data_IF_946396467524
#
_entry.id   IF_946396467524
#
_cell.length_a   1.000
_cell.length_b   1.000
_cell.length_c   1.000
_cell.angle_alpha   90.00
_cell.angle_beta   90.00
_cell.angle_gamma   90.00
#
_symmetry.space_group_name_H-M   'P 1'
#
loop_
_entity.id
_entity.type
_entity.pdbx_description
1 polymer ?
#
# COMPACT_ATOMS: atom_id res chain seq x y z
N UNK A 1 -6.71 25.39 4.00
CA UNK A 1 -7.10 24.03 4.01
C UNK A 1 -7.81 23.90 5.16
N UNK A 2 -9.63 23.33 4.69
CA UNK A 2 -10.47 23.17 5.95
C UNK A 2 -10.19 22.85 7.10
N UNK A 3 -10.25 22.67 8.14
CA UNK A 3 -10.06 21.24 9.49
C UNK A 3 -10.29 20.17 9.24
N UNK A 4 -11.36 19.64 8.64
CA UNK A 4 -12.16 18.25 7.89
C UNK A 4 -11.16 17.78 7.09
N UNK A 5 -9.64 18.42 6.16
CA UNK A 5 -8.74 17.97 5.60
C UNK A 5 -7.60 17.42 6.10
N UNK A 6 -7.30 18.74 7.06
CA UNK A 6 -6.51 18.21 7.97
C UNK A 6 -6.78 17.10 8.73
N UNK A 7 -7.21 17.00 9.33
CA UNK A 7 -8.02 15.52 10.39
C UNK A 7 -8.13 14.23 9.53
N UNK A 8 -8.38 14.64 8.68
CA UNK A 8 -8.31 13.14 7.40
C UNK A 8 -6.99 13.04 7.22
N UNK A 9 -6.26 13.52 6.66
CA UNK A 9 -4.85 13.70 6.20
C UNK A 9 -3.96 12.77 7.91
N UNK A 10 -4.23 14.13 8.89
CA UNK A 10 -3.45 13.00 9.56
C UNK A 10 -4.15 11.64 10.98
N UNK A 11 -5.20 11.09 10.25
CA UNK A 11 -6.09 9.43 10.53
C UNK A 11 -5.60 9.05 9.90
N UNK A 12 -5.31 9.59 8.33
CA UNK A 12 -4.26 8.45 7.20
C UNK A 12 -2.99 8.48 7.46
N UNK A 13 -2.58 9.12 8.00
CA UNK A 13 -1.07 8.84 8.59
C UNK A 13 -1.12 7.82 9.74
N UNK A 14 -2.12 8.02 10.52
CA UNK A 14 -1.80 7.17 12.13
C UNK A 14 -2.14 5.84 11.78
N UNK A 15 -3.06 5.67 10.24
CA UNK A 15 -3.25 4.06 9.96
C UNK A 15 -2.25 3.72 9.35
N UNK A 16 -1.72 4.48 8.06
CA UNK A 16 -0.24 3.89 7.85
C UNK A 16 0.68 3.69 8.50
N UNK A 17 0.85 4.29 9.85
CA UNK A 17 1.95 4.48 10.76
C UNK A 17 1.32 3.01 11.90
N UNK A 18 0.06 2.33 12.20
CA UNK A 18 -0.80 1.32 12.56
C UNK A 18 -0.49 0.14 11.80
N UNK A 19 -0.24 -0.04 10.36
CA UNK A 19 0.03 -0.66 9.24
C UNK A 19 1.26 -1.60 9.47
N UNK A 20 1.94 -0.27 9.62
CA UNK A 20 3.79 -0.72 10.21
C UNK A 20 4.42 -1.56 10.55
N UNK A 21 3.74 -0.74 12.01
CA UNK A 21 4.03 -1.55 13.40
C UNK A 21 3.37 -2.87 13.33
N UNK A 22 2.32 -3.66 13.05
CA UNK A 22 1.47 -4.73 12.61
C UNK A 22 2.49 -5.55 11.61
N UNK A 23 2.93 -4.93 10.47
CA UNK A 23 3.72 -5.75 9.62
C UNK A 23 5.18 -5.65 9.63
N UNK A 24 5.63 -5.35 10.91
CA UNK A 24 6.73 -4.89 12.00
C UNK A 24 6.88 -6.78 12.96
N UNK A 25 5.88 -7.12 13.02
CA UNK A 25 5.91 -7.95 14.08
C UNK A 25 6.78 -9.09 13.66
N UNK A 26 7.40 -9.73 14.51
CA UNK A 26 8.37 -10.86 13.67
C UNK A 26 7.37 -12.54 13.47
N UNK A 27 6.19 -12.78 13.51
CA UNK A 27 5.42 -13.46 13.20
C UNK A 27 4.88 -13.37 12.06
N UNK A 28 4.45 -12.01 11.80
CA UNK A 28 3.73 -11.57 10.39
C UNK A 28 4.44 -11.02 9.90
N UNK A 29 6.18 -11.04 9.90
CA UNK A 29 7.15 -10.46 8.50
C UNK A 29 7.87 -11.92 8.08
N UNK A 30 7.31 -13.28 9.07
CA UNK A 30 7.77 -14.68 8.71
C UNK A 30 7.04 -15.69 7.71
N UNK A 31 5.72 -14.85 8.18
CA UNK A 31 4.95 -15.55 6.63
C UNK A 31 4.94 -15.09 5.46
N UNK A 32 5.32 -13.01 5.52
CA UNK A 32 6.29 -12.91 4.32
C UNK A 32 7.21 -13.12 3.82
N UNK A 33 8.49 -13.17 4.84
CA UNK A 33 9.49 -13.78 4.08
C UNK A 33 9.05 -15.22 3.51
N UNK A 34 8.63 -15.97 4.28
CA UNK A 34 8.37 -17.64 3.69
C UNK A 34 7.59 -17.41 2.45
N UNK A 35 6.84 -16.73 2.14
CA UNK A 35 5.86 -16.53 0.72
C UNK A 35 6.36 -15.57 -0.30
N UNK A 36 7.44 -15.00 0.16
CA UNK A 36 7.72 -13.80 -1.30
C UNK A 36 9.41 -14.34 -1.05
N UNK A 37 10.24 -15.28 -0.68
CA UNK A 37 11.49 -15.12 -1.37
C UNK A 37 11.84 -16.37 -0.95
N UNK A 38 12.89 -17.02 -1.61
CA UNK A 38 13.02 -18.19 -2.62
C UNK A 38 13.86 -18.76 -1.34
N UNK A 39 14.36 -18.57 -0.63
CA UNK A 39 15.65 -18.24 0.27
C UNK A 39 14.97 -18.89 1.84
N UNK A 40 13.44 -18.60 2.37
CA UNK A 40 12.64 -19.29 3.33
C UNK A 40 11.76 -19.50 2.88
N UNK A 41 11.74 -20.16 1.65
CA UNK A 41 10.35 -21.03 0.82
C UNK A 41 9.95 -22.17 2.17
N UNK A 42 11.27 -23.35 2.27
CA UNK A 42 11.06 -24.51 2.81
C UNK A 42 11.61 -24.48 4.51
N UNK A 43 11.40 -23.35 5.01
CA UNK A 43 12.16 -22.73 6.29
C UNK A 43 10.84 -22.96 7.58
N UNK A 44 10.78 -23.44 8.68
CA UNK A 44 9.79 -23.39 9.84
C UNK A 44 9.33 -21.51 10.09
N UNK A 45 8.55 -21.65 10.19
CA UNK A 45 7.10 -19.37 10.56
C UNK A 45 8.08 -19.62 11.70
N UNK A 46 8.52 -20.23 12.67
CA UNK A 46 9.04 -20.16 13.95
C UNK A 46 10.39 -19.87 13.79
N UNK A 47 11.37 -20.72 13.42
CA UNK A 47 12.84 -20.29 13.10
C UNK A 47 13.07 -19.03 12.19
N UNK A 48 12.39 -18.88 11.44
CA UNK A 48 12.37 -17.74 10.46
C UNK A 48 12.32 -16.46 11.68
N UNK A 49 11.15 -16.74 12.34
CA UNK A 49 10.48 -15.57 13.62
C UNK A 49 11.55 -15.12 14.33
N UNK A 50 12.13 -16.24 14.88
CA UNK A 50 12.89 -16.38 16.19
C UNK A 50 14.33 -16.48 15.81
N UNK A 51 15.07 -17.01 14.75
CA UNK A 51 16.25 -17.19 14.52
C UNK A 51 16.74 -16.41 13.49
N UNK A 52 16.18 -16.22 12.47
CA UNK A 52 16.30 -15.86 10.70
C UNK A 52 16.88 -14.27 10.54
N UNK A 53 15.46 -13.78 11.30
CA UNK A 53 15.44 -12.14 11.66
C UNK A 53 16.21 -11.90 12.56
N UNK A 54 16.83 -10.83 12.02
CA UNK A 54 18.16 -9.88 12.56
C UNK A 54 17.82 -8.97 13.39
N UNK A 55 17.98 -8.53 14.46
CA UNK A 55 18.20 -6.99 15.72
C UNK A 55 16.24 -7.13 15.46
N UNK A 56 15.91 -5.72 16.18
CA UNK A 56 14.17 -5.79 15.62
C UNK A 56 14.33 -4.65 13.93
N UNK A 57 13.12 -4.40 13.41
CA UNK A 57 12.93 -4.21 12.47
C UNK A 57 12.54 -2.67 12.84
N UNK A 58 13.23 -1.85 12.11
CA UNK A 58 13.37 -0.57 12.13
C UNK A 58 12.06 0.40 11.03
N UNK A 59 11.38 0.98 11.73
CA UNK A 59 10.32 1.59 11.41
C UNK A 59 10.67 2.50 11.03
N UNK A 60 10.46 3.89 9.78
CA UNK A 60 10.73 4.72 9.34
C UNK A 60 9.68 6.03 10.42
N UNK A 61 10.43 6.26 11.05
CA UNK A 61 10.12 7.43 11.74
C UNK A 61 9.37 8.77 10.93
N UNK A 62 8.32 9.73 10.64
CA UNK A 62 8.58 10.72 9.77
C UNK A 62 9.40 11.39 10.66
N UNK A 63 10.02 12.17 9.74
CA UNK A 63 10.89 13.53 10.11
C UNK A 63 9.67 14.31 11.24
N UNK A 64 10.29 14.15 12.05
CA UNK A 64 10.10 15.45 13.14
C UNK A 64 10.97 16.02 12.89
N UNK A 65 11.30 17.49 12.67
CA UNK A 65 12.23 18.48 12.94
C UNK A 65 13.56 18.21 13.17
N UNK A 66 14.37 19.05 12.74
CA UNK A 66 15.98 18.50 12.37
C UNK A 66 16.50 18.99 14.13
N UNK A 67 16.46 19.10 15.19
CA UNK A 67 17.13 19.33 16.53
C UNK A 67 16.37 18.55 17.52
N UNK A 68 16.54 16.64 17.46
CA UNK A 68 16.03 16.02 18.91
C UNK A 68 17.35 15.03 18.62
N UNK A 69 18.54 15.33 19.49
CA UNK A 69 19.64 14.59 19.87
C UNK A 69 19.03 13.29 20.47
N UNK A 70 18.74 12.07 19.69
CA UNK A 70 18.20 10.63 20.85
C UNK A 70 19.34 9.67 20.95
N UNK A 71 19.55 9.52 21.95
CA UNK A 71 20.39 8.24 22.55
C UNK A 71 20.41 6.90 21.07
N UNK A 72 21.93 7.03 20.84
CA UNK A 72 21.86 5.55 19.87
C UNK A 72 21.26 4.36 20.33
N UNK A 73 20.29 3.60 19.87
CA UNK A 73 20.05 2.37 20.13
C UNK A 73 20.66 1.83 18.37
N UNK A 74 20.63 1.08 18.36
CA UNK A 74 22.16 0.00 17.25
C UNK A 74 21.07 -0.22 16.29
N UNK A 75 19.69 0.63 15.71
CA UNK A 75 18.55 0.07 15.43
C UNK A 75 19.46 0.42 13.19
N UNK A 76 19.26 -0.39 12.68
CA UNK A 76 19.37 0.31 11.18
C UNK A 76 18.91 1.01 10.99
N UNK A 77 19.53 1.88 10.15
CA UNK A 77 18.85 3.45 9.26
C UNK A 77 18.21 3.26 8.51
N UNK A 78 16.77 3.60 8.57
CA UNK A 78 15.64 3.67 7.32
C UNK A 78 16.02 4.40 6.45
N UNK A 79 17.08 5.63 7.02
CA UNK A 79 17.36 6.20 6.29
C UNK A 79 18.76 6.09 5.55
N UNK A 80 18.76 6.42 4.22
CA UNK A 80 20.09 6.21 3.40
C UNK A 80 20.39 7.55 2.46
N UNK A 81 21.06 8.11 3.21
CA UNK A 81 21.36 9.12 2.45
C UNK A 81 22.61 9.35 1.72
N UNK A 82 22.78 9.90 0.68
CA UNK A 82 23.85 10.16 -0.43
C UNK A 82 23.82 11.15 -0.73
N UNK A 83 25.13 12.16 -0.77
CA UNK A 83 25.28 13.49 -0.42
C UNK A 83 25.01 14.62 -1.87
N UNK A 84 24.21 13.80 -2.94
CA UNK A 84 24.01 14.08 -4.28
C UNK A 84 22.75 13.72 -4.20
N UNK A 85 22.07 12.90 -3.94
CA UNK A 85 20.92 11.87 -4.63
C UNK A 85 19.46 12.03 -3.87
N UNK A 86 19.88 12.94 -1.93
CA UNK A 86 18.94 13.06 -1.52
C UNK A 86 18.48 11.85 -0.37
N UNK A 87 17.75 11.56 0.22
CA UNK A 87 17.41 11.17 1.19
C UNK A 87 16.04 9.97 0.91
N UNK A 88 16.58 8.57 0.80
CA UNK A 88 15.00 7.69 1.02
C UNK A 88 14.70 7.24 2.00
N UNK A 89 13.60 7.27 2.30
CA UNK A 89 13.00 6.54 3.72
C UNK A 89 12.36 5.21 2.90
N UNK A 90 12.49 4.39 3.59
CA UNK A 90 11.96 2.86 4.10
C UNK A 90 10.87 2.61 5.41
N UNK A 91 10.04 2.08 4.68
CA UNK A 91 8.97 1.58 5.53
C UNK A 91 9.22 0.95 6.52
N UNK A 92 9.87 -0.17 6.27
CA UNK A 92 10.39 -1.17 7.13
C UNK A 92 11.28 -1.76 6.49
N UNK A 93 12.55 -1.72 7.76
CA UNK A 93 14.12 -2.05 6.90
C UNK A 93 14.58 -2.64 7.94
N UNK A 94 15.17 -4.04 7.52
CA UNK A 94 15.82 -5.18 8.69
C UNK A 94 17.02 -6.12 7.45
N UNK A 95 17.06 -6.98 9.03
CA UNK A 95 18.32 -7.82 8.28
C UNK A 95 17.44 -9.19 8.06
N UNK A 96 18.34 -10.10 7.60
CA UNK A 96 17.75 -11.89 7.63
C UNK A 96 18.88 -12.79 7.75
N UNK A 97 18.67 -13.73 8.04
CA UNK A 97 20.01 -14.64 7.75
C UNK A 97 19.35 -16.04 7.23
N UNK A 98 19.61 -16.50 6.27
CA UNK A 98 18.66 -17.41 5.49
C UNK A 98 19.49 -18.36 5.28
N UNK A 99 18.97 -19.82 5.83
CA UNK A 99 19.57 -20.96 5.49
C UNK A 99 19.88 -21.09 3.75
N UNK A 100 20.99 -21.23 3.58
CA UNK A 100 20.79 -21.70 2.07
C UNK A 100 22.16 -22.98 1.67
N UNK A 101 21.69 -24.34 1.20
CA UNK A 101 22.55 -25.22 0.97
C UNK A 101 23.25 -25.45 2.22
N UNK A 102 23.52 -25.05 3.44
CA UNK A 102 24.29 -25.61 4.74
C UNK A 102 24.81 -24.18 4.87
N UNK A 103 24.74 -22.85 3.92
CA UNK A 103 25.34 -22.14 4.95
C UNK A 103 24.06 -20.79 5.06
N UNK A 104 24.65 -20.16 5.63
CA UNK A 104 23.70 -18.78 6.33
C UNK A 104 24.39 -17.61 5.46
N UNK A 105 23.34 -16.82 4.73
CA UNK A 105 23.29 -15.69 3.63
C UNK A 105 22.96 -14.60 4.45
N UNK A 106 23.41 -13.34 4.79
CA UNK A 106 23.22 -12.60 4.91
C UNK A 106 21.94 -11.68 3.59
N UNK A 107 20.69 -11.32 4.10
CA UNK A 107 20.06 -10.60 3.34
C UNK A 107 19.43 -9.06 3.87
N UNK A 108 19.17 -7.91 3.20
CA UNK A 108 18.87 -6.34 3.37
C UNK A 108 17.32 -6.61 2.49
N UNK A 109 16.38 -6.50 3.42
CA UNK A 109 14.81 -6.54 3.47
C UNK A 109 14.55 -5.23 3.94
N UNK A 110 13.37 -4.67 2.71
CA UNK A 110 12.79 -3.55 3.20
C UNK A 110 11.49 -3.96 2.52
N UNK A 111 10.51 -3.34 3.32
CA UNK A 111 8.79 -3.92 3.42
C UNK A 111 8.65 -2.83 3.05
N UNK A 112 7.33 -2.58 2.76
CA UNK A 112 6.85 -1.09 1.63
C UNK A 112 5.13 -1.25 1.91
N UNK A 113 4.65 -0.23 2.56
CA UNK A 113 2.72 -0.79 2.96
C UNK A 113 2.31 0.34 1.83
N UNK A 114 1.96 -0.07 0.83
CA UNK A 114 1.69 0.50 -0.36
C UNK A 114 0.17 0.99 -0.38
N UNK A 115 -0.87 2.20 -0.39
CA UNK A 115 -2.20 1.97 -0.54
C UNK A 115 -2.36 2.79 -2.05
N UNK A 116 -1.36 3.67 -2.85
CA UNK A 116 -1.60 4.02 -4.11
C UNK A 116 -1.30 3.71 -4.77
N UNK A 117 -1.83 2.70 -5.93
CA UNK A 117 -0.62 1.86 -6.82
C UNK A 117 -0.21 2.78 -8.02
N UNK A 118 -1.20 3.74 -8.45
CA UNK A 118 -0.47 4.97 -9.07
C UNK A 118 -0.14 6.06 -8.80
N UNK A 119 0.29 6.75 -7.97
CA UNK A 119 0.54 7.74 -7.33
C UNK A 119 1.79 8.87 -8.43
N UNK A 120 1.43 8.24 -9.60
CA UNK A 120 1.95 9.39 -10.78
C UNK A 120 3.06 9.05 -11.24
N UNK A 121 3.16 7.72 -11.18
CA UNK A 121 5.20 7.14 -11.81
C UNK A 121 4.54 5.77 -11.27
N UNK A 122 5.55 5.08 -12.20
CA UNK A 122 5.28 3.65 -12.39
C UNK A 122 6.00 2.92 -11.04
N UNK A 123 5.21 2.18 -10.15
CA UNK A 123 5.50 1.94 -8.77
C UNK A 123 6.82 0.86 -8.76
N UNK A 124 7.34 -0.08 -10.15
CA UNK A 124 8.00 -0.95 -9.94
C UNK A 124 9.38 -0.27 -10.45
N UNK A 125 9.25 1.05 -10.83
CA UNK A 125 10.70 2.09 -11.32
C UNK A 125 10.89 2.29 -9.69
N UNK A 126 10.36 2.86 -8.81
CA UNK A 126 10.59 3.33 -7.44
C UNK A 126 10.85 2.26 -6.80
N UNK A 127 10.66 0.85 -6.88
CA UNK A 127 11.25 -0.45 -6.36
C UNK A 127 13.15 -1.17 -6.83
N UNK A 128 12.89 -0.69 -8.01
CA UNK A 128 14.75 -1.03 -8.73
C UNK A 128 15.21 0.28 -7.78
N UNK A 129 14.59 1.43 -7.95
CA UNK A 129 15.26 2.56 -7.67
C UNK A 129 15.97 2.11 -6.12
N UNK A 130 15.21 1.95 -5.50
CA UNK A 130 14.91 1.44 -3.71
C UNK A 130 16.22 0.33 -3.76
N UNK A 131 15.97 -0.73 -4.73
CA UNK A 131 17.13 -1.94 -5.29
C UNK A 131 18.41 -1.46 -4.82
N UNK A 132 18.52 -0.31 -5.75
CA UNK A 132 20.04 0.12 -5.85
C UNK A 132 20.26 1.24 -5.12
N UNK A 133 19.99 1.87 -4.57
CA UNK A 133 20.16 2.25 -3.21
C UNK A 133 20.63 1.28 -1.75
N UNK A 134 19.69 0.39 -1.83
CA UNK A 134 20.47 -0.52 -0.68
C UNK A 134 21.55 -1.35 -0.93
N UNK A 135 21.63 -1.45 -2.45
CA UNK A 135 23.23 -1.85 -2.78
C UNK A 135 24.27 -0.73 -2.88
N UNK A 136 23.98 0.34 -2.95
CA UNK A 136 25.03 0.93 -3.20
C UNK A 136 25.39 1.77 -1.56
N UNK A 137 24.46 1.26 -0.53
CA UNK A 137 24.55 2.00 1.04
C UNK A 137 25.27 1.01 1.53
N UNK A 138 25.24 -0.10 0.77
CA UNK A 138 26.64 -1.32 1.35
C UNK A 138 27.93 -0.76 1.43
N UNK A 139 28.43 0.10 0.62
CA UNK A 139 29.47 0.40 0.27
C UNK A 139 29.94 1.31 1.53
N UNK A 140 30.96 0.98 2.18
CA UNK A 140 31.43 2.07 3.95
C UNK A 140 30.99 0.68 5.21
N UNK A 141 29.76 0.27 4.73
CA UNK A 141 29.64 -0.55 5.91
C UNK A 141 29.68 -2.16 5.65
N UNK A 142 29.20 -2.35 4.88
CA UNK A 142 28.67 -3.97 4.53
C UNK A 142 30.49 -4.68 3.71
N UNK A 143 30.99 -3.67 2.98
CA UNK A 143 32.24 -4.46 1.86
C UNK A 143 32.64 -3.06 1.85
N UNK A 144 34.22 -2.70 1.91
CA UNK A 144 35.45 -1.34 1.46
C UNK A 144 35.81 -1.75 0.08
N UNK A 145 36.75 -0.83 -0.28
CA UNK A 145 37.64 -1.02 -1.72
C UNK A 145 36.84 -2.38 -2.68
N UNK A 146 37.25 -3.30 -3.01
CA UNK A 146 36.81 -3.95 -4.11
C UNK A 146 36.66 -5.25 -3.32
N UNK A 147 35.84 -5.42 -2.37
CA UNK A 147 35.46 -6.53 -1.62
C UNK A 147 33.95 -6.69 -2.50
N UNK A 148 33.89 -6.60 -3.41
CA UNK A 148 32.47 -6.53 -3.88
C UNK A 148 31.84 -8.05 -3.97
N UNK A 149 32.56 -9.42 -3.76
CA UNK A 149 32.02 -10.69 -3.18
C UNK A 149 31.30 -10.84 -1.96
N UNK A 150 31.26 -9.72 -1.12
CA UNK A 150 30.36 -9.19 0.34
C UNK A 150 29.17 -8.45 0.46
N UNK A 151 28.76 -8.30 -0.71
CA UNK A 151 27.60 -7.77 -1.39
C UNK A 151 26.61 -8.35 -1.07
N UNK A 152 25.47 -8.28 -0.25
CA UNK A 152 24.50 -8.73 0.55
C UNK A 152 23.04 -8.76 -0.68
N UNK A 153 22.71 -9.70 -0.69
CA UNK A 153 21.72 -9.81 -1.79
C UNK A 153 20.10 -8.72 -1.05
N UNK A 154 19.53 -8.39 -1.32
CA UNK A 154 18.48 -7.27 -1.37
C UNK A 154 17.27 -7.84 -1.73
N UNK A 155 16.35 -7.55 -0.98
CA UNK A 155 14.83 -8.05 -1.28
C UNK A 155 14.10 -6.48 -1.20
N UNK A 156 13.39 -6.03 -2.33
CA UNK A 156 12.25 -4.95 -1.89
C UNK A 156 10.86 -5.41 -1.82
N UNK A 157 10.41 -5.73 -1.37
CA UNK A 157 8.57 -6.64 -0.63
C UNK A 157 7.44 -4.91 -0.91
N UNK A 158 7.04 -5.07 -1.50
CA UNK A 158 5.53 -4.12 -1.48
C UNK A 158 4.42 -4.74 -1.77
N UNK A 159 3.43 -4.73 -0.46
CA UNK A 159 2.28 -4.79 0.02
C UNK A 159 1.15 -3.59 -0.67
N UNK A 160 0.43 -3.80 -1.70
CA UNK A 160 -0.25 -3.13 -2.21
C UNK A 160 -1.53 -3.33 -2.02
N UNK A 161 -2.20 -2.50 -1.15
CA UNK A 161 -3.65 -3.03 -0.43
C UNK A 161 -4.65 -2.19 -2.18
N UNK A 162 -4.31 -1.29 -2.49
CA UNK A 162 -5.54 -0.95 -3.58
C UNK A 162 -4.90 -1.00 -5.17
N UNK A 163 -4.59 -2.14 -5.56
CA UNK A 163 -4.26 -2.16 -6.99
C UNK A 163 -5.21 -2.06 -7.50
N UNK A 164 -5.13 -1.38 -9.31
CA UNK A 164 -5.76 -1.67 -10.14
C UNK A 164 -6.62 -3.03 -10.39
N UNK A 165 -7.50 -3.12 -11.04
CA UNK A 165 -8.40 -4.87 -10.76
C UNK A 165 -7.96 -5.73 -11.06
N UNK A 166 -6.77 -5.54 -12.54
CA UNK A 166 -6.04 -6.34 -13.39
C UNK A 166 -5.05 -6.73 -12.51
N UNK A 167 -4.43 -6.09 -12.01
CA UNK A 167 -2.88 -6.86 -10.32
C UNK A 167 -3.66 -7.05 -9.06
N UNK A 168 -5.21 -7.40 -8.61
CA UNK A 168 -5.63 -7.99 -7.73
C UNK A 168 -5.46 -9.89 -7.51
N UNK A 169 -5.00 -9.87 -6.54
CA UNK A 169 -4.37 -11.15 -5.87
C UNK A 169 -3.41 -11.74 -6.74
N UNK A 170 -1.85 -11.08 -6.90
CA UNK A 170 -1.19 -11.18 -7.59
C UNK A 170 0.21 -11.35 -6.70
N UNK A 171 1.04 -11.69 -6.57
CA UNK A 171 1.85 -11.94 -6.22
C UNK A 171 2.97 -12.31 -7.45
N UNK A 172 3.98 -11.50 -7.81
CA UNK A 172 5.21 -11.53 -9.23
C UNK A 172 6.05 -10.75 -8.51
N UNK A 173 7.04 -11.51 -8.62
CA UNK A 173 8.52 -11.17 -8.58
C UNK A 173 8.97 -11.08 -9.51
N UNK A 174 10.54 -9.78 -9.58
CA UNK A 174 11.12 -9.41 -10.33
C UNK A 174 12.60 -9.54 -10.00
N UNK A 175 13.42 -10.37 -10.44
CA UNK A 175 15.00 -10.20 -10.43
C UNK A 175 15.81 -10.62 -11.61
N UNK A 176 17.19 -10.41 -11.38
CA UNK A 176 18.28 -10.59 -12.50
C UNK A 176 18.21 -12.10 -12.95
N UNK A 177 18.02 -12.06 -14.13
CA UNK A 177 18.70 -13.81 -14.79
C UNK A 177 19.67 -13.25 -15.71
N UNK A 178 20.64 -14.43 -15.98
CA UNK A 178 21.27 -15.04 -16.68
C UNK A 178 20.84 -15.13 -18.14
N UNK A 179 21.14 -14.56 -19.31
CA UNK A 179 20.66 -15.05 -20.67
C UNK A 179 22.23 -15.25 -21.74
N UNK A 180 22.16 -16.29 -22.30
CA UNK A 180 23.23 -16.48 -23.14
C UNK A 180 22.91 -16.18 -24.68
N UNK A 181 23.25 -14.70 -24.97
CA UNK A 181 23.26 -14.58 -26.25
C UNK A 181 24.45 -14.95 -27.25
N UNK A 182 25.75 -15.73 -26.55
CA UNK A 182 26.38 -16.37 -27.74
C UNK A 182 27.29 -16.97 -26.50
N UNK A 183 27.22 -18.84 -26.45
CA UNK A 183 28.16 -19.88 -25.87
C UNK A 183 26.91 -19.94 -24.78
N UNK A 184 28.38 -21.10 -23.98
CA UNK A 184 26.75 -21.59 -22.84
C UNK A 184 27.65 -21.57 -21.61
N UNK A 185 28.60 -20.68 -21.19
CA UNK A 185 29.41 -20.74 -19.52
C UNK A 185 28.29 -20.31 -18.98
N UNK A 186 28.00 -20.39 -17.80
CA UNK A 186 27.22 -20.31 -16.93
C UNK A 186 27.62 -19.50 -15.82
N UNK A 187 27.51 -18.46 -15.23
CA UNK A 187 28.63 -17.55 -13.59
C UNK A 187 27.68 -18.46 -12.62
N UNK A 188 27.77 -18.25 -11.32
CA UNK A 188 27.56 -18.83 -10.16
C UNK A 188 26.13 -17.40 -9.84
N UNK A 189 25.18 -18.43 -9.46
CA UNK A 189 23.85 -17.25 -9.23
C UNK A 189 24.23 -16.37 -7.93
N UNK A 190 25.03 -17.16 -7.20
CA UNK A 190 24.82 -15.93 -6.03
C UNK A 190 26.02 -14.64 -6.72
N UNK A 191 26.42 -14.41 -7.85
CA UNK A 191 27.26 -13.29 -8.01
C UNK A 191 25.96 -12.44 -9.09
N UNK A 192 25.17 -12.74 -9.12
CA UNK A 192 24.21 -11.96 -10.00
C UNK A 192 22.63 -11.96 -9.47
N UNK A 193 22.62 -12.86 -8.56
CA UNK A 193 21.12 -12.61 -7.86
C UNK A 193 21.02 -12.16 -6.65
N UNK A 194 21.57 -10.88 -6.95
CA UNK A 194 21.63 -9.22 -6.01
C UNK A 194 20.50 -8.89 -5.46
N UNK A 195 18.88 -8.47 -6.93
CA UNK A 195 18.10 -7.66 -6.50
C UNK A 195 17.00 -8.54 -6.31
N UNK A 196 16.00 -8.86 -5.67
CA UNK A 196 14.99 -8.95 -5.49
C UNK A 196 13.50 -8.16 -5.57
N UNK A 197 12.65 -7.92 -6.06
CA UNK A 197 11.52 -7.01 -6.04
C UNK A 197 10.06 -7.59 -6.03
N UNK A 198 9.50 -7.88 -4.69
CA UNK A 198 8.22 -8.46 -4.92
C UNK A 198 7.10 -7.68 -5.01
N UNK A 199 5.93 -7.63 -5.81
CA UNK A 199 4.93 -7.10 -5.33
C UNK A 199 3.68 -8.36 -5.06
N UNK A 200 3.16 -8.11 -3.69
CA UNK A 200 2.16 -8.84 -3.33
C UNK A 200 0.62 -7.41 -3.39
N UNK A 201 0.17 -7.76 -4.18
CA UNK A 201 -1.32 -7.21 -4.48
C UNK A 201 -2.47 -7.79 -4.05
N UNK A 202 -2.85 -6.92 -3.18
CA UNK A 202 -4.30 -7.51 -2.55
C UNK A 202 -5.38 -6.75 -3.15
N UNK A 203 -7.00 -7.16 -3.09
CA UNK A 203 -7.70 -6.97 -3.54
C UNK A 203 -9.29 -6.79 -2.40
N UNK A 204 -10.01 -6.72 -3.00
CA UNK A 204 -11.55 -6.24 -2.63
C UNK A 204 -12.21 -8.00 -1.93
N UNK A 205 -12.02 -9.18 -2.51
CA UNK A 205 -12.57 -10.41 -1.55
C UNK A 205 -12.34 -10.57 -0.48
N UNK A 206 -13.11 -10.71 0.61
CA UNK A 206 -12.36 -11.47 1.82
C UNK A 206 -11.99 -12.46 1.95
N UNK A 207 -11.33 -12.47 3.14
CA UNK A 207 -9.80 -13.33 3.23
C UNK A 207 -10.28 -14.79 3.25
N UNK A 208 -11.90 -15.16 3.41
CA UNK A 208 -12.23 -16.07 3.40
C UNK A 208 -12.29 -16.91 1.90
N UNK A 209 -12.15 -16.20 1.08
CA UNK A 209 -11.93 -16.69 -0.26
C UNK A 209 -10.60 -16.74 -0.73
N UNK A 210 -9.40 -16.80 -0.13
CA UNK A 210 -8.33 -16.84 -0.39
C UNK A 210 -7.55 -17.48 0.39
N UNK A 211 -6.39 -17.96 -0.03
CA UNK A 211 -4.93 -18.51 0.82
C UNK A 211 -4.08 -18.47 1.04
N UNK A 212 -2.87 -18.77 1.77
CA UNK A 212 -1.72 -18.18 2.30
C UNK A 212 -1.94 -16.93 2.57
N UNK A 213 -0.41 -16.33 2.58
CA UNK A 213 -0.07 -14.92 2.53
C UNK A 213 -1.25 -13.85 2.13
N UNK A 214 -2.03 -13.78 0.84
CA UNK A 214 -3.28 -13.12 0.26
C UNK A 214 -4.33 -13.15 1.77
N UNK A 215 -4.32 -14.30 2.00
CA UNK A 215 -5.71 -14.56 2.89
C UNK A 215 -4.87 -13.74 4.42
N UNK A 216 -4.11 -13.64 4.66
CA UNK A 216 -3.71 -13.47 6.14
C UNK A 216 -3.31 -11.70 6.20
N UNK A 217 -2.66 -11.63 4.84
CA UNK A 217 -2.80 -10.04 4.46
C UNK A 217 -4.07 -9.18 4.28
N UNK A 218 -4.79 -9.97 3.52
CA UNK A 218 -6.47 -9.22 3.20
C UNK A 218 -7.13 -9.41 4.79
N UNK A 219 -7.09 -10.31 5.39
CA UNK A 219 -8.27 -10.57 6.77
C UNK A 219 -6.69 -8.93 7.34
N UNK A 220 -5.74 -9.15 7.56
CA UNK A 220 -5.27 -8.05 8.87
C UNK A 220 -5.48 -6.60 8.09
N UNK A 221 -5.43 -6.33 6.83
CA UNK A 221 -5.32 -4.96 6.12
C UNK A 221 -6.66 -4.49 5.83
N UNK A 222 -7.16 -5.49 5.05
CA UNK A 222 -8.63 -5.01 4.14
C UNK A 222 -9.56 -5.13 4.52
N UNK A 223 -9.96 -6.38 5.53
CA UNK A 223 -11.21 -7.13 5.93
C UNK A 223 -11.72 -6.00 7.13
N UNK A 224 -13.19 -5.46 7.08
CA UNK A 224 -13.89 -4.84 8.14
C UNK A 224 -14.13 -5.87 9.16
N UNK A 225 -13.05 -6.14 10.33
CA UNK A 225 -13.66 -7.52 11.05
C UNK A 225 -13.17 -6.37 12.72
N UNK A 226 -13.34 -6.97 13.74
CA UNK A 226 -13.17 -6.55 14.90
C UNK A 226 -11.72 -6.82 15.28
N UNK A 227 -11.22 -6.24 16.21
CA UNK A 227 -9.62 -6.69 16.45
C UNK A 227 -9.64 -8.04 17.03
N UNK A 228 -10.62 -8.48 17.84
CA UNK A 228 -10.62 -9.53 18.49
C UNK A 228 -10.79 -10.75 17.54
N UNK A 229 -11.60 -10.88 16.50
CA UNK A 229 -11.96 -11.97 15.38
C UNK A 229 -10.25 -12.01 14.82
N UNK A 230 -9.66 -10.84 14.51
CA UNK A 230 -8.34 -10.74 13.92
C UNK A 230 -7.07 -11.23 14.46
N UNK A 231 -7.29 -11.28 15.94
CA UNK A 231 -6.45 -11.71 17.11
C UNK A 231 -7.08 -13.49 16.88
N UNK A 232 -8.05 -13.46 17.16
CA UNK A 232 -8.17 -14.95 17.16
C UNK A 232 -7.69 -15.97 15.74
N UNK A 233 -8.20 -15.23 14.59
CA UNK A 233 -7.61 -15.92 13.65
C UNK A 233 -5.83 -15.85 13.24
N UNK A 234 -5.29 -14.65 13.53
CA UNK A 234 -3.77 -14.14 13.71
C UNK A 234 -3.10 -15.98 14.49
N UNK A 235 -3.81 -16.03 15.72
CA UNK A 235 -3.64 -17.24 16.68
C UNK A 235 -3.49 -18.56 16.39
N UNK A 236 -4.51 -19.06 15.86
CA UNK A 236 -5.52 -20.29 15.35
C UNK A 236 -5.37 -20.55 14.05
N UNK A 237 -5.01 -19.55 12.67
CA UNK A 237 -5.02 -19.90 11.89
C UNK A 237 -3.97 -19.83 11.17
N UNK A 238 -2.66 -18.80 11.71
CA UNK A 238 -1.44 -17.99 11.03
C UNK A 238 -0.59 -19.17 12.21
N UNK A 239 -1.01 -19.70 13.07
CA UNK A 239 0.08 -19.29 14.28
C UNK A 239 1.22 -18.45 15.09
N UNK A 240 0.31 -16.93 14.78
CA UNK A 240 1.23 -16.05 15.73
C UNK A 240 0.92 -15.91 16.44
N UNK A 241 2.29 -16.09 17.42
CA UNK A 241 2.44 -15.39 18.99
C UNK A 241 2.08 -14.27 18.99
N UNK A 242 0.85 -14.07 19.97
CA UNK A 242 -0.04 -12.44 20.06
C UNK A 242 0.98 -12.23 21.13
N UNK A 243 1.70 -10.78 20.83
CA UNK A 243 2.76 -9.92 22.55
C UNK A 243 1.47 -9.08 22.25
N UNK A 244 1.59 -8.21 23.75
CA UNK A 244 0.71 -7.20 23.83
C UNK A 244 1.38 -5.90 22.55
N UNK A 245 1.89 -5.60 22.25
CA UNK A 245 2.30 -4.98 21.22
C UNK A 245 1.45 -4.85 20.04
N UNK A 246 1.72 -6.38 19.33
CA UNK A 246 1.06 -6.91 18.56
C UNK A 246 -0.33 -6.66 18.80
N UNK A 247 -1.38 -7.05 20.05
CA UNK A 247 -2.84 -7.48 20.42
C UNK A 247 -3.08 -5.45 20.16
N UNK A 248 -2.18 -4.72 20.41
CA UNK A 248 -2.35 -3.10 20.56
C UNK A 248 -2.38 -2.52 19.18
N UNK A 249 -1.42 -3.20 18.57
CA UNK A 249 -0.83 -2.67 16.97
C UNK A 249 -2.37 -2.89 16.25
N UNK A 250 -3.00 -3.83 16.25
CA UNK A 250 -4.39 -4.60 15.18
C UNK A 250 -5.52 -3.89 15.84
N UNK A 251 -5.53 -3.51 16.91
CA UNK A 251 -6.41 -2.74 18.13
C UNK A 251 -6.86 -1.53 17.17
N UNK A 252 -5.36 -0.45 17.30
CA UNK A 252 -5.46 0.35 16.64
C UNK A 252 -5.79 0.89 14.97
N UNK A 253 -4.97 -0.11 14.78
CA UNK A 253 -5.17 -0.01 13.01
C UNK A 253 -6.75 -0.45 12.83
N UNK A 254 -7.67 -1.44 13.49
CA UNK A 254 -9.00 -1.73 13.39
C UNK A 254 -9.64 -0.33 13.91
N UNK A 255 -9.32 0.52 15.05
CA UNK A 255 -10.36 1.89 15.58
C UNK A 255 -9.64 2.66 14.43
N UNK A 256 -8.62 2.72 13.28
CA UNK A 256 -8.46 4.24 12.50
C UNK A 256 -9.04 3.59 11.58
N UNK A 257 -9.29 2.34 10.74
CA UNK A 257 -9.84 1.80 10.19
C UNK A 257 -11.91 2.42 9.73
N UNK A 258 -12.51 2.15 10.61
CA UNK A 258 -13.30 1.75 11.02
C UNK A 258 -13.44 3.71 11.43
N UNK A 259 -12.71 4.03 11.60
CA UNK A 259 -12.98 6.09 11.44
C UNK A 259 -12.86 6.70 10.02
N UNK A 260 -11.98 6.00 9.93
CA UNK A 260 -12.00 6.16 7.86
C UNK A 260 -12.98 6.07 7.16
N UNK A 261 -13.44 4.82 7.38
CA UNK A 261 -15.05 4.53 6.44
C UNK A 261 -16.47 5.31 7.64
N UNK A 262 -16.42 4.87 8.36
CA UNK A 262 -17.55 5.95 9.15
C UNK A 262 -17.60 7.59 8.33
N UNK A 263 -16.59 7.81 7.89
CA UNK A 263 -16.31 9.72 7.23
C UNK A 263 -16.74 9.66 6.19
N UNK A 264 -16.05 8.00 5.04
CA UNK A 264 -15.94 8.11 4.13
C UNK A 264 -17.43 7.75 3.46
N UNK A 265 -18.52 7.11 4.37
CA UNK A 265 -19.90 6.79 4.25
C UNK A 265 -20.50 8.46 4.22
N UNK A 266 -20.26 8.86 5.26
CA UNK A 266 -20.66 10.45 5.55
C UNK A 266 -21.01 11.43 4.49
N UNK A 267 -19.44 11.21 4.11
CA UNK A 267 -19.15 12.09 3.20
C UNK A 267 -19.36 11.63 1.40
N UNK A 268 -19.71 10.54 1.23
CA UNK A 268 -20.30 9.96 0.04
C UNK A 268 -21.95 10.32 0.16
N UNK A 269 -22.34 10.13 1.47
CA UNK A 269 -23.93 10.26 1.75
C UNK A 269 -24.01 11.90 1.20
N UNK A 270 -23.61 12.65 1.72
CA UNK A 270 -23.63 14.18 1.05
C UNK A 270 -23.43 14.39 -0.20
N UNK A 271 -22.71 14.23 -0.60
CA UNK A 271 -22.18 14.20 -2.10
C UNK A 271 -23.43 13.41 -2.79
N UNK A 272 -23.80 12.76 -2.38
CA UNK A 272 -25.24 11.72 -3.21
C UNK A 272 -26.24 12.68 -2.86
N UNK A 273 -27.00 13.06 -1.65
CA UNK A 273 -27.57 14.03 -1.34
C UNK A 273 -27.72 15.33 -2.35
N UNK A 274 -26.70 16.07 -2.18
CA UNK A 274 -26.21 17.08 -3.26
C UNK A 274 -26.60 17.20 -4.52
N UNK A 275 -25.85 16.16 -5.25
CA UNK A 275 -25.62 15.75 -6.51
C UNK A 275 -28.09 15.15 -6.43
N UNK A 276 -27.89 14.45 -6.17
CA UNK A 276 -29.51 14.04 -5.75
C UNK A 276 -30.55 15.39 -6.09
N UNK A 277 -30.47 16.36 -5.21
CA UNK A 277 -31.19 17.46 -5.01
C UNK A 277 -31.04 18.16 -5.96
N UNK A 278 -29.73 18.71 -7.02
CA UNK A 278 -29.30 19.01 -7.96
C UNK A 278 -30.08 18.43 -9.02
N UNK A 279 -30.21 16.84 -9.50
CA UNK A 279 -30.87 16.50 -10.19
C UNK A 279 -32.59 16.59 -10.17
N UNK A 280 -32.80 16.43 -8.76
CA UNK A 280 -34.51 16.35 -8.80
C UNK A 280 -34.33 17.70 -8.96
N UNK A 281 -33.97 18.71 -9.14
CA UNK A 281 -34.59 20.63 -8.89
C UNK A 281 -34.35 20.41 -10.73
N UNK A 282 -33.49 19.75 -11.35
CA UNK A 282 -32.82 19.96 -13.37
C UNK A 282 -34.20 19.44 -13.80
N UNK A 283 -34.69 18.09 -12.94
CA UNK A 283 -35.72 17.14 -13.96
C UNK A 283 -37.42 18.32 -13.47
N UNK A 284 -37.23 18.75 -12.34
CA UNK A 284 -38.72 19.58 -11.86
C UNK A 284 -38.63 20.62 -13.13
N UNK A 285 -37.78 21.34 -13.27
CA UNK A 285 -38.04 22.64 -14.08
C UNK A 285 -38.28 22.35 -15.27
N UNK A 286 -37.40 21.08 -15.66
CA UNK A 286 -37.95 20.70 -17.22
C UNK A 286 -39.20 19.87 -17.49
N UNK A 287 -39.63 19.00 -16.65
CA UNK A 287 -41.14 18.72 -16.59
C UNK A 287 -42.16 20.24 -16.49
N UNK A 288 -41.85 21.09 -15.71
CA UNK A 288 -42.60 22.53 -15.30
C UNK A 288 -42.10 23.00 -17.20
N UNK A 289 -41.50 23.73 -17.48
CA UNK A 289 -41.24 23.85 -19.27
C UNK A 289 -42.08 22.82 -20.22
N UNK A 290 -41.85 21.51 -19.89
CA UNK A 290 -42.62 20.86 -20.71
C UNK A 290 -44.71 21.18 -20.41
N UNK A 291 -44.21 21.18 -19.69
CA UNK A 291 -46.32 21.55 -19.54
C UNK A 291 -46.08 22.83 -19.67
N UNK A 292 -45.79 24.09 -19.60
CA UNK A 292 -45.56 25.20 -20.47
C UNK A 292 -45.93 25.66 -21.96
N UNK A 293 -44.72 24.34 -22.21
CA UNK A 293 -44.50 24.04 -24.14
C UNK A 293 -46.02 23.51 -24.72
N UNK A 294 -46.78 22.66 -23.90
CA UNK A 294 -47.57 22.27 -23.76
C UNK A 294 -48.81 22.84 -23.95
N UNK A 295 -48.96 23.91 -23.12
CA UNK A 295 -49.75 24.58 -22.72
C UNK A 295 -50.26 26.13 -23.78
N UNK A 296 -48.61 26.17 -24.62
CA UNK A 296 -48.81 27.16 -25.86
C UNK A 296 -47.85 28.44 -25.10
N UNK A 297 -47.30 28.48 -24.19
CA UNK A 297 -46.99 29.34 -23.20
C UNK A 297 -45.48 29.86 -24.28
N UNK A 298 -45.71 31.25 -24.52
CA UNK A 298 -44.00 31.63 -24.89
C UNK A 298 -42.92 32.03 -24.58
N UNK A 299 -41.94 30.87 -25.27
CA UNK A 299 -40.45 30.91 -25.25
C UNK A 299 -39.72 31.67 -23.87
N UNK A 300 -40.00 33.27 -24.21
CA UNK A 300 -39.81 34.59 -23.24
C UNK A 300 -40.54 34.20 -21.89
N UNK A 301 -41.62 33.92 -22.03
CA UNK A 301 -42.02 33.66 -20.56
C UNK A 301 -42.13 32.12 -19.70
N UNK A 302 -41.81 31.25 -20.64
CA UNK A 302 -41.13 30.23 -19.27
C UNK A 302 -39.90 30.50 -19.35
N UNK A 303 -38.77 31.49 -20.05
CA UNK A 303 -37.41 31.46 -19.74
C UNK A 303 -37.46 32.72 -18.29
N UNK A 304 -38.83 33.68 -17.95
CA UNK A 304 -38.85 34.68 -17.30
C UNK A 304 -39.37 33.80 -15.98
N UNK A 305 -39.65 32.51 -15.81
CA UNK A 305 -40.37 31.95 -14.89
C UNK A 305 -39.10 30.65 -14.60
N UNK A 306 -38.92 29.94 -15.28
CA UNK A 306 -38.04 29.07 -15.04
C UNK A 306 -36.16 29.17 -15.06
N UNK A 307 -36.03 31.11 -15.02
CA UNK A 307 -35.00 31.24 -14.98
C UNK A 307 -33.48 30.33 -16.02
N UNK A 308 -34.67 29.42 -16.91
CA UNK A 308 -33.79 29.06 -18.17
C UNK A 308 -33.42 30.08 -19.17
N UNK A 309 -32.12 29.30 -20.30
CA UNK A 309 -32.02 30.25 -21.20
C UNK A 309 -32.41 29.83 -22.20
N UNK A 310 -33.50 30.53 -23.44
CA UNK A 310 -34.06 30.84 -24.32
C UNK A 310 -33.87 29.58 -25.32
N UNK A 311 -32.61 29.34 -25.12
CA UNK A 311 -31.78 28.28 -26.20
C UNK A 311 -31.76 26.85 -25.11
N UNK A 312 -32.23 26.86 -23.64
CA UNK A 312 -32.44 25.56 -23.24
C UNK A 312 -33.85 25.30 -23.51
N UNK A 313 -34.67 25.78 -23.36
CA UNK A 313 -36.37 25.88 -23.29
C UNK A 313 -36.02 24.98 -25.32
N UNK A 314 -35.20 25.95 -25.70
CA UNK A 314 -35.83 25.41 -27.34
C UNK A 314 -35.01 23.95 -27.54
N UNK A 315 -34.11 23.49 -26.82
CA UNK A 315 -33.43 22.19 -26.59
C UNK A 315 -34.39 21.15 -26.58
N UNK A 316 -35.32 21.91 -25.07
CA UNK A 316 -36.27 20.46 -24.56
C UNK A 316 -37.47 20.71 -25.27
N UNK A 317 -37.80 21.57 -25.90
CA UNK A 317 -38.90 21.28 -27.07
C UNK A 317 -38.76 20.25 -28.02
N UNK A 318 -37.28 21.00 -28.80
CA UNK A 318 -37.14 19.88 -30.03
C UNK A 318 -36.98 18.42 -29.64
N UNK A 319 -36.35 18.08 -28.27
CA UNK A 319 -35.93 16.63 -27.81
C UNK A 319 -37.75 16.01 -27.79
N UNK A 320 -38.73 16.77 -27.25
CA UNK A 320 -40.13 16.47 -27.24
C UNK A 320 -40.94 16.51 -27.99
N UNK A 321 -40.10 16.66 -29.66
CA UNK A 321 -41.28 17.32 -30.68
C UNK A 321 -42.49 18.02 -30.59
N UNK A 322 -41.83 19.47 -29.43
CA UNK A 322 -43.13 20.67 -29.37
C UNK A 322 -42.64 21.61 -30.49
N UNK A 323 -42.50 21.81 -31.33
CA UNK A 323 -41.93 23.11 -31.87
C UNK A 323 -42.45 23.20 -33.24
#
# INVERSE_FOLDING_TARGET
MSDSAQQAKAQKKAYDEACKRVLSERGIMAHILKACTEEFKDCDLQDIAQRYIQGEPSISRIAVEPEAISPRIESEQTEDKSGAEGTVYYDIRFHAVAPVDGRLIQLIINLEAQNDFNPGYPLLKRAVYYCGRMISSQYGTVFVKSHYEKIQKVYSIWICTMPTKKWEYHISSYQLTEKHLIGHTQAERSHYDLITIVLVCLGSKSHKQLKGILRLLNMLLLDNMGSQEKQELLANEFNVTMTPHLEKGVAAMCNLSEGIERRGETRGRKLGEEVGEKRGWNLGKQDDVLEMLKDGVPFEKIAQYTKLSLEAIADIAKQNKLT
#
